data_IF_439429912254
#
_entry.id   IF_439429912254
#
_cell.length_a   1.000
_cell.length_b   1.000
_cell.length_c   1.000
_cell.angle_alpha   90.00
_cell.angle_beta   90.00
_cell.angle_gamma   90.00
#
_symmetry.space_group_name_H-M   'P 1'
#
loop_
_entity.id
_entity.type
_entity.pdbx_description
1 polymer ?
#
# COMPACT_ATOMS: atom_id res chain seq x y z
N UNK A 1 -26.37 -2.17 -8.32
CA UNK A 1 -25.61 -1.87 -7.18
C UNK A 1 -26.55 -2.10 -5.85
N UNK A 2 -25.83 -2.67 -4.82
CA UNK A 2 -26.57 -3.45 -3.76
C UNK A 2 -26.30 -2.51 -2.68
N UNK A 3 -27.93 -1.95 -2.00
CA UNK A 3 -27.73 -1.00 -1.06
C UNK A 3 -26.94 -1.34 -0.12
N UNK A 4 -26.10 -0.47 1.07
CA UNK A 4 -25.15 -1.27 1.82
C UNK A 4 -23.79 -1.71 1.63
N UNK A 5 -22.99 -1.73 0.31
CA UNK A 5 -22.42 -2.26 -0.69
C UNK A 5 -20.89 -0.96 -1.40
N UNK A 6 -19.99 -0.74 -0.65
CA UNK A 6 -19.39 0.02 -1.32
C UNK A 6 -18.51 -0.94 -2.61
N UNK A 7 -18.42 -0.37 -4.24
CA UNK A 7 -17.48 -1.03 -5.12
C UNK A 7 -16.63 0.36 -5.65
N UNK A 8 -15.15 -0.29 -5.70
CA UNK A 8 -14.08 0.96 -5.92
C UNK A 8 -14.74 1.09 -7.30
N UNK A 9 -14.41 2.63 -7.36
CA UNK A 9 -14.24 2.87 -8.92
C UNK A 9 -12.73 3.69 -9.29
N UNK A 10 -12.27 2.86 -9.22
CA UNK A 10 -10.47 3.37 -8.74
C UNK A 10 -10.41 3.53 -10.43
N UNK A 11 -10.89 2.29 -11.19
CA UNK A 11 -10.74 1.46 -12.56
C UNK A 11 -11.79 1.31 -13.47
N UNK A 12 -12.09 2.59 -13.89
CA UNK A 12 -13.99 2.36 -13.87
C UNK A 12 -13.87 2.10 -15.83
N UNK A 13 -12.84 2.16 -16.12
CA UNK A 13 -12.25 1.94 -17.78
C UNK A 13 -12.84 3.28 -18.57
N UNK A 14 -12.18 3.24 -19.65
CA UNK A 14 -12.66 4.61 -20.36
C UNK A 14 -14.00 4.37 -20.98
N UNK A 15 -14.30 3.48 -21.19
CA UNK A 15 -16.43 3.01 -21.72
C UNK A 15 -17.60 3.04 -20.28
N UNK A 16 -16.60 2.58 -19.35
CA UNK A 16 -17.16 2.04 -18.38
C UNK A 16 -17.63 1.38 -17.58
N UNK A 17 -17.38 0.49 -18.75
CA UNK A 17 -17.60 -1.24 -18.43
C UNK A 17 -16.88 -2.22 -18.13
N UNK A 18 -15.64 -1.46 -17.13
CA UNK A 18 -14.78 -2.42 -16.50
C UNK A 18 -13.74 -2.81 -16.90
N UNK A 19 -13.67 -3.11 -18.55
CA UNK A 19 -13.05 -4.29 -18.92
C UNK A 19 -11.77 -3.89 -19.68
N UNK A 20 -11.47 -2.62 -19.94
CA UNK A 20 -10.42 -2.21 -20.86
C UNK A 20 -10.08 -0.78 -19.33
N UNK A 21 -8.70 -1.24 -18.67
CA UNK A 21 -8.04 -0.11 -18.23
C UNK A 21 -6.70 -0.30 -18.22
N UNK A 22 -5.41 0.84 -18.24
CA UNK A 22 -3.90 0.77 -18.16
C UNK A 22 -3.90 0.25 -16.55
N UNK A 23 -3.46 -0.79 -15.88
CA UNK A 23 -3.09 -0.57 -14.70
C UNK A 23 -1.48 0.34 -14.12
N UNK A 24 -1.42 1.32 -13.68
CA UNK A 24 -0.38 1.94 -13.62
C UNK A 24 0.74 1.32 -12.46
N UNK A 25 1.90 0.86 -13.06
CA UNK A 25 2.82 -0.12 -12.30
C UNK A 25 4.14 0.79 -11.78
N UNK A 26 3.56 2.27 -12.45
CA UNK A 26 4.94 3.14 -11.54
C UNK A 26 3.87 4.68 -11.65
N UNK A 27 3.82 5.58 -10.60
CA UNK A 27 3.35 6.87 -10.58
C UNK A 27 3.95 7.86 -9.92
N UNK A 28 3.77 8.87 -10.33
CA UNK A 28 4.52 10.23 -9.79
C UNK A 28 4.00 10.07 -8.22
N UNK A 29 2.99 10.08 -7.88
CA UNK A 29 2.09 10.47 -6.48
C UNK A 29 2.73 9.65 -5.47
N UNK A 30 3.54 7.79 -6.22
CA UNK A 30 4.43 7.36 -4.97
C UNK A 30 5.63 8.20 -4.60
N UNK A 31 5.85 8.32 -5.88
CA UNK A 31 7.34 9.27 -5.81
C UNK A 31 7.64 9.84 -4.54
N UNK A 32 6.26 10.60 -4.52
CA UNK A 32 5.81 12.02 -3.52
C UNK A 32 6.04 11.24 -1.67
N UNK A 33 5.28 10.57 -2.07
CA UNK A 33 4.98 9.24 -0.86
C UNK A 33 6.42 8.79 -0.30
N UNK A 34 7.09 8.32 -1.34
CA UNK A 34 8.31 7.62 -0.97
C UNK A 34 9.54 8.54 -0.46
N UNK A 35 9.64 9.82 -1.00
CA UNK A 35 10.37 10.84 -0.37
C UNK A 35 10.17 11.37 0.76
N UNK A 36 8.87 11.46 1.09
CA UNK A 36 8.35 11.99 2.10
C UNK A 36 8.55 11.01 3.57
N UNK A 37 8.69 9.93 3.34
CA UNK A 37 8.84 8.74 4.20
C UNK A 37 10.14 8.80 4.39
N UNK A 38 11.38 8.52 2.91
CA UNK A 38 12.51 8.83 3.29
C UNK A 38 12.79 9.92 4.04
N UNK A 39 12.70 11.08 3.42
CA UNK A 39 13.28 12.44 4.30
C UNK A 39 12.39 12.43 6.13
N UNK A 40 11.62 11.73 6.41
CA UNK A 40 11.19 11.19 7.81
C UNK A 40 11.70 10.54 8.29
N UNK A 41 12.33 9.18 7.71
CA UNK A 41 13.42 8.74 8.47
C UNK A 41 14.52 8.93 8.35
N UNK A 42 14.81 10.40 8.12
CA UNK A 42 16.36 10.80 8.20
C UNK A 42 17.28 11.21 7.11
N UNK A 43 16.43 10.73 5.78
CA UNK A 43 17.14 11.41 4.53
C UNK A 43 17.08 12.93 4.42
N UNK A 44 17.64 13.62 3.81
CA UNK A 44 17.59 15.02 3.45
C UNK A 44 17.75 15.85 1.84
N UNK A 45 16.83 16.48 2.04
CA UNK A 45 17.34 17.13 0.62
C UNK A 45 16.79 18.13 0.53
N UNK A 46 17.69 19.35 0.12
CA UNK A 46 17.93 20.97 0.21
C UNK A 46 16.40 21.56 -0.24
N UNK A 47 15.72 22.18 0.81
CA UNK A 47 14.38 22.95 0.73
C UNK A 47 13.22 21.75 -0.01
N UNK A 48 13.53 20.64 0.82
CA UNK A 48 12.08 19.91 0.46
C UNK A 48 11.98 19.33 1.93
N UNK A 49 10.89 19.29 2.68
CA UNK A 49 10.48 18.66 3.49
C UNK A 49 9.00 17.76 3.44
N UNK A 50 9.02 16.51 4.41
CA UNK A 50 8.07 15.81 4.07
C UNK A 50 6.67 16.16 4.52
N UNK A 51 6.00 17.26 4.70
CA UNK A 51 4.89 18.27 4.70
C UNK A 51 4.68 18.46 2.93
N UNK A 52 6.25 19.18 2.39
CA UNK A 52 5.59 19.84 1.26
C UNK A 52 4.88 18.41 0.49
N UNK A 53 6.07 17.49 0.30
CA UNK A 53 5.40 16.16 -0.95
C UNK A 53 4.21 15.95 -0.04
N UNK A 54 3.78 15.56 1.22
CA UNK A 54 2.52 15.04 1.28
C UNK A 54 1.33 16.09 0.91
N UNK A 55 1.62 17.43 1.30
CA UNK A 55 0.41 18.82 0.47
C UNK A 55 0.42 18.43 -0.97
N UNK A 56 1.82 18.08 -1.94
CA UNK A 56 1.09 18.15 -2.80
C UNK A 56 0.19 16.97 -3.45
N UNK A 57 0.17 16.05 -2.46
CA UNK A 57 -0.77 14.81 -3.08
C UNK A 57 -1.89 15.20 -2.47
N UNK A 58 -2.19 16.12 -0.96
CA UNK A 58 -3.39 16.50 -0.80
C UNK A 58 -4.33 17.70 -1.59
N UNK A 59 -3.24 18.84 -1.84
CA UNK A 59 -3.80 19.58 -2.97
C UNK A 59 -3.97 19.52 -3.91
N UNK A 60 -3.57 18.27 -5.29
CA UNK A 60 -4.09 17.18 -6.23
C UNK A 60 -5.37 16.61 -6.13
N UNK A 61 -5.97 16.35 -5.14
CA UNK A 61 -6.97 16.43 -4.67
C UNK A 61 -8.34 17.01 -4.13
N UNK A 62 -8.14 18.09 -3.78
CA UNK A 62 -8.92 19.44 -3.79
C UNK A 62 -8.40 19.26 -2.01
N UNK A 63 -8.24 18.67 -1.36
CA UNK A 63 -8.14 19.01 0.20
C UNK A 63 -7.06 20.05 0.49
N UNK A 64 -7.44 20.77 2.07
CA UNK A 64 -6.61 21.66 1.91
C UNK A 64 -4.86 20.92 2.88
N UNK A 65 -4.38 21.82 2.47
CA UNK A 65 -2.72 21.61 3.22
C UNK A 65 -2.80 21.66 4.44
N UNK A 66 -1.92 20.57 4.64
CA UNK A 66 -1.36 20.48 5.97
C UNK A 66 -0.66 21.51 6.72
N UNK A 67 -1.06 22.31 8.70
CA UNK A 67 0.09 23.12 8.62
C UNK A 67 0.91 22.50 9.67
N UNK A 68 1.82 23.00 9.80
CA UNK A 68 2.74 21.98 10.93
C UNK A 68 3.50 20.68 10.41
N UNK A 69 4.29 19.76 11.44
CA UNK A 69 4.59 19.13 11.14
C UNK A 69 3.99 17.73 11.29
N UNK A 70 3.90 16.83 9.85
CA UNK A 70 3.45 15.50 9.70
C UNK A 70 4.29 14.45 10.87
N UNK A 71 3.54 13.53 11.02
CA UNK A 71 4.14 11.75 11.46
C UNK A 71 4.26 11.14 10.48
N UNK A 72 4.77 10.33 10.72
CA UNK A 72 5.21 9.04 10.01
C UNK A 72 3.63 8.32 9.59
N UNK A 73 2.87 8.02 10.63
CA UNK A 73 1.68 7.68 10.38
C UNK A 73 0.71 8.44 9.39
N UNK A 74 1.13 9.75 9.38
CA UNK A 74 0.35 10.35 8.37
C UNK A 74 0.86 10.10 6.78
N UNK A 75 2.06 9.97 6.73
CA UNK A 75 2.11 9.36 5.31
C UNK A 75 1.65 8.31 4.97
N UNK A 76 2.03 7.20 5.99
CA UNK A 76 1.53 5.36 5.71
C UNK A 76 0.07 5.55 5.43
N UNK A 77 -0.73 6.39 5.99
CA UNK A 77 -2.18 6.96 5.83
C UNK A 77 -2.61 7.45 4.66
N UNK A 78 -1.30 8.17 3.69
CA UNK A 78 -1.81 8.93 2.85
C UNK A 78 -1.59 7.49 1.73
N UNK A 79 -0.48 7.37 1.54
CA UNK A 79 0.02 5.68 0.85
C UNK A 79 -1.00 4.93 0.91
N UNK A 80 -1.91 4.36 2.06
CA UNK A 80 -2.99 3.72 1.87
C UNK A 80 -4.34 4.64 1.32
N UNK A 81 -4.41 5.46 1.22
CA UNK A 81 -5.47 6.74 0.26
C UNK A 81 -5.74 6.76 -1.23
N UNK A 82 -4.21 7.25 -1.00
CA UNK A 82 -3.61 7.66 -2.29
C UNK A 82 -3.08 6.24 -3.27
N UNK A 83 -2.54 4.91 -3.20
CA UNK A 83 -2.72 3.78 -2.88
C UNK A 83 -3.13 2.92 -3.11
N UNK A 84 -4.86 3.23 -2.94
CA UNK A 84 -5.40 1.93 -2.41
C UNK A 84 -5.88 1.28 -4.16
N UNK A 85 -5.89 -0.09 -3.33
CA UNK A 85 -6.11 -0.83 -5.26
C UNK A 85 -4.86 -0.65 -5.84
N UNK A 86 -3.53 -0.44 -5.68
CA UNK A 86 -2.32 -0.25 -6.64
C UNK A 86 -1.23 -1.35 -6.45
N UNK A 87 -1.74 -2.41 -5.09
CA UNK A 87 -0.80 -3.61 -4.70
C UNK A 87 0.03 -2.90 -3.77
N UNK A 88 0.10 -1.73 -2.98
CA UNK A 88 1.45 -1.59 -2.46
C UNK A 88 1.07 -1.94 -0.86
N UNK A 89 -0.21 -1.85 -0.22
CA UNK A 89 -0.37 -2.00 1.38
C UNK A 89 0.45 -3.63 1.83
N UNK A 90 0.06 -4.11 1.25
CA UNK A 90 0.91 -5.53 1.77
C UNK A 90 2.40 -5.07 2.54
N UNK A 91 2.72 -4.71 0.92
CA UNK A 91 4.23 -4.69 1.09
C UNK A 91 4.63 -3.56 2.02
N UNK A 92 3.89 -2.73 2.25
CA UNK A 92 4.51 -1.07 2.78
C UNK A 92 4.42 -2.03 4.59
N UNK A 93 2.72 -2.31 5.02
CA UNK A 93 3.20 -3.31 6.50
C UNK A 93 4.47 -4.23 6.47
N UNK A 94 4.48 -5.45 5.73
CA UNK A 94 5.48 -6.13 5.38
C UNK A 94 6.94 -5.17 5.73
N UNK A 95 7.36 -4.65 4.77
CA UNK A 95 8.48 -3.44 5.19
C UNK A 95 8.75 -2.93 6.53
N UNK A 96 7.89 -2.78 6.59
CA UNK A 96 7.90 -1.98 8.75
C UNK A 96 8.07 -2.84 9.57
N UNK A 97 7.45 -4.24 9.26
CA UNK A 97 7.72 -5.27 10.55
C UNK A 97 6.36 -5.03 11.30
N UNK A 98 5.27 -4.74 10.34
CA UNK A 98 4.08 -4.53 11.48
C UNK A 98 3.24 -5.64 11.04
N UNK A 99 2.09 -5.97 12.08
CA UNK A 99 0.87 -6.54 11.66
C UNK A 99 0.08 -6.48 11.23
N UNK A 100 -0.87 -6.94 10.05
CA UNK A 100 -2.02 -6.62 9.72
C UNK A 100 -2.73 -6.62 10.45
N UNK A 101 -4.09 -5.59 11.19
CA UNK A 101 -5.06 -5.47 11.48
C UNK A 101 -6.17 -4.89 11.08
N UNK A 102 -7.50 -6.02 10.71
CA UNK A 102 -8.76 -5.58 10.50
C UNK A 102 -9.57 -5.56 11.50
N UNK A 103 -10.18 -3.72 11.43
CA UNK A 103 -11.24 -3.30 12.06
C UNK A 103 -12.50 -3.39 11.29
N UNK A 104 -12.69 -3.62 9.66
CA UNK A 104 -13.16 -3.08 8.84
C UNK A 104 -14.13 -4.19 8.72
N UNK A 105 -13.67 -5.62 9.01
CA UNK A 105 -14.55 -6.43 8.58
C UNK A 105 -14.13 -7.98 9.03
N UNK A 106 -15.24 -8.41 9.99
CA UNK A 106 -14.98 -9.74 10.86
C UNK A 106 -14.52 -11.15 9.67
N UNK A 107 -13.64 -11.81 9.83
CA UNK A 107 -13.69 -12.65 9.19
C UNK A 107 -13.08 -14.12 10.09
N UNK A 108 -13.81 -15.24 9.69
CA UNK A 108 -13.57 -16.08 10.26
C UNK A 108 -11.83 -17.27 10.41
N UNK A 109 -11.15 -16.88 9.14
CA UNK A 109 -9.86 -16.99 9.39
C UNK A 109 -8.95 -15.82 8.46
N UNK A 110 -8.21 -15.71 8.91
CA UNK A 110 -7.03 -14.60 8.50
C UNK A 110 -7.75 -13.41 8.50
N UNK A 111 -8.29 -12.60 9.56
CA UNK A 111 -8.82 -11.26 9.77
C UNK A 111 -7.33 -10.53 10.19
N UNK A 112 -6.77 -11.05 11.62
CA UNK A 112 -5.39 -10.27 11.81
C UNK A 112 -4.05 -11.28 11.21
N UNK A 113 -3.20 -11.12 10.86
CA UNK A 113 -2.31 -11.42 10.55
C UNK A 113 -0.80 -10.93 11.18
N UNK A 114 -0.61 -11.74 12.53
CA UNK A 114 0.93 -10.94 12.82
C UNK A 114 2.04 -10.51 12.20
N UNK A 115 2.87 -9.83 12.35
CA UNK A 115 4.49 -10.02 12.04
C UNK A 115 5.19 -10.13 13.15
N UNK A 116 6.33 -11.28 13.17
CA UNK A 116 6.25 -12.38 11.70
C UNK A 116 5.50 -13.31 11.73
N UNK A 117 5.32 -13.75 10.35
CA UNK A 117 4.41 -14.92 10.29
C UNK A 117 4.63 -15.71 9.23
N UNK A 118 4.55 -16.73 8.78
CA UNK A 118 4.61 -17.32 7.73
C UNK A 118 3.75 -16.62 6.72
N UNK A 119 2.77 -16.30 6.48
CA UNK A 119 1.68 -15.72 5.85
C UNK A 119 2.43 -14.77 4.99
N UNK A 120 3.42 -14.18 5.38
CA UNK A 120 3.64 -12.24 5.00
C UNK A 120 4.58 -13.12 3.71
N UNK A 121 5.25 -14.54 3.51
CA UNK A 121 5.52 -14.79 2.00
C UNK A 121 4.50 -15.61 1.38
N UNK A 122 4.56 -15.81 0.21
CA UNK A 122 3.50 -16.87 -0.73
C UNK A 122 4.71 -18.00 -0.82
N UNK A 123 3.93 -19.69 0.11
CA UNK A 123 4.40 -20.68 0.09
C UNK A 123 5.47 -20.71 -1.73
N UNK A 124 6.33 -21.42 -1.81
CA UNK A 124 7.38 -21.82 -2.74
C UNK A 124 6.02 -22.91 -3.70
N UNK A 125 5.65 -23.07 -4.50
CA UNK A 125 5.01 -23.91 -5.19
C UNK A 125 5.91 -25.17 -5.40
N UNK A 126 4.85 -26.27 -4.85
CA UNK A 126 5.32 -27.74 -5.17
C UNK A 126 5.85 -27.75 -6.12
N UNK A 127 5.41 -27.47 -7.36
CA UNK A 127 6.24 -28.24 -8.75
C UNK A 127 7.12 -27.47 -8.86
N UNK A 128 8.15 -26.84 -7.87
CA UNK A 128 9.56 -26.04 -8.22
C UNK A 128 10.48 -27.35 -7.40
N UNK A 129 9.42 -28.14 -6.02
CA UNK A 129 10.23 -29.03 -5.30
C UNK A 129 10.29 -30.41 -6.03
N UNK A 130 9.54 -30.74 -6.90
CA UNK A 130 9.15 -31.86 -7.90
C UNK A 130 10.23 -31.91 -8.80
N UNK A 131 10.71 -30.40 -8.97
CA UNK A 131 11.70 -30.22 -9.96
C UNK A 131 13.36 -30.10 -9.68
N UNK A 132 13.31 -29.66 -8.41
CA UNK A 132 14.52 -29.43 -7.83
C UNK A 132 14.78 -29.55 -6.03
N UNK A 133 14.98 -30.71 -5.75
CA UNK A 133 15.37 -31.87 -4.73
C UNK A 133 16.20 -30.79 -3.58
N UNK A 134 17.00 -29.95 -3.89
CA UNK A 134 17.33 -28.67 -2.94
C UNK A 134 16.65 -27.91 -2.65
N UNK A 135 15.55 -27.48 -2.98
CA UNK A 135 14.91 -26.23 -2.89
C UNK A 135 14.16 -26.67 -1.25
N UNK A 136 14.27 -25.41 -0.40
CA UNK A 136 13.88 -24.73 0.84
C UNK A 136 12.59 -24.47 0.96
N UNK A 137 11.61 -24.57 1.55
CA UNK A 137 10.08 -24.03 1.74
C UNK A 137 10.54 -22.28 2.72
N UNK A 138 10.09 -21.38 2.77
CA UNK A 138 9.88 -20.08 3.45
C UNK A 138 9.76 -21.14 4.58
N UNK A 139 10.33 -20.35 5.89
CA UNK A 139 10.56 -20.83 7.05
C UNK A 139 8.90 -20.44 7.84
N UNK A 140 8.21 -21.84 8.54
CA UNK A 140 7.08 -21.74 9.26
C UNK A 140 7.36 -20.98 10.22
#
# INVERSE_FOLDING_TARGET
IYEGYWWTNKYPSKTGDGSTNNTPVLRLSEMYLIRAEAIHRGASISGVTPVDDYNVIRTNRGLAKQTGSIVLSDISNERRRELCFEGHIIYDIARRKESLVRNDFVAEVNQNISFPNNKWAVPIPKSEFDGNENMVQNPF
#
